data_IF_972798191250
#
_entry.id   IF_972798191250
#
_cell.length_a   1.000
_cell.length_b   1.000
_cell.length_c   1.000
_cell.angle_alpha   90.00
_cell.angle_beta   90.00
_cell.angle_gamma   90.00
#
_symmetry.space_group_name_H-M   'P 1'
#
loop_
_entity.id
_entity.type
_entity.pdbx_description
1 polymer ?
#
# COMPACT_ATOMS: atom_id res chain seq x y z
N UNK A 1 12.32 48.66 43.44
CA UNK A 1 12.64 47.26 43.98
C UNK A 1 12.01 46.29 42.44
N UNK A 2 12.63 46.09 41.40
CA UNK A 2 11.69 45.42 40.28
C UNK A 2 12.30 43.92 40.80
N UNK A 3 11.36 42.81 40.44
CA UNK A 3 11.64 41.34 40.18
C UNK A 3 10.82 40.84 39.40
N UNK A 4 11.30 41.02 38.05
CA UNK A 4 10.91 40.37 36.78
C UNK A 4 10.65 39.35 37.06
N UNK A 5 9.26 38.49 36.96
CA UNK A 5 9.11 37.17 36.73
C UNK A 5 8.87 36.63 35.77
N UNK A 6 9.97 36.46 34.77
CA UNK A 6 10.25 35.30 33.86
C UNK A 6 10.64 33.95 34.04
N UNK A 7 9.80 33.22 34.06
CA UNK A 7 10.22 31.65 34.39
C UNK A 7 8.51 31.28 33.60
N UNK A 8 8.22 31.43 32.05
CA UNK A 8 7.25 30.88 31.54
C UNK A 8 7.33 30.64 29.82
N UNK A 9 9.00 30.48 29.29
CA UNK A 9 8.52 29.97 27.85
C UNK A 9 9.87 29.35 28.10
N UNK A 10 9.92 28.52 28.27
CA UNK A 10 11.18 27.05 27.37
C UNK A 10 10.83 25.97 27.54
N UNK A 11 10.72 25.80 25.54
CA UNK A 11 10.76 24.71 25.05
C UNK A 11 9.14 23.62 24.95
N UNK A 12 8.73 24.24 24.20
CA UNK A 12 7.51 23.35 23.38
C UNK A 12 7.92 23.42 21.86
N UNK A 13 9.33 23.02 21.46
CA UNK A 13 9.32 22.76 20.06
C UNK A 13 10.16 21.71 19.56
N UNK A 14 9.87 20.76 19.90
CA UNK A 14 10.61 19.48 19.14
C UNK A 14 9.60 18.28 18.99
N UNK A 15 8.73 18.65 18.41
CA UNK A 15 7.75 17.80 17.65
C UNK A 15 7.39 18.38 15.97
N UNK A 16 8.71 18.15 15.45
CA UNK A 16 8.47 17.85 13.93
C UNK A 16 8.39 16.61 13.34
N UNK A 17 7.01 15.98 13.73
CA UNK A 17 6.83 14.87 12.78
C UNK A 17 6.83 15.39 11.72
N UNK A 18 7.87 15.03 10.72
CA UNK A 18 7.59 14.77 9.49
C UNK A 18 6.19 13.75 9.37
N UNK A 19 5.18 14.41 8.73
CA UNK A 19 3.81 13.73 8.41
C UNK A 19 4.56 13.53 6.92
N UNK A 20 4.46 12.39 6.68
CA UNK A 20 4.32 12.47 4.99
C UNK A 20 2.73 12.77 4.79
N UNK A 21 2.96 13.44 4.01
CA UNK A 21 1.55 13.97 3.75
C UNK A 21 0.94 12.68 3.18
N UNK A 22 0.08 11.95 3.82
CA UNK A 22 -1.04 10.86 3.58
C UNK A 22 -1.46 11.77 2.13
N UNK A 23 -1.33 10.98 1.34
CA UNK A 23 -2.00 11.48 -0.34
C UNK A 23 -3.75 11.51 0.15
N UNK A 24 -4.23 12.58 0.12
CA UNK A 24 -5.30 12.87 0.45
C UNK A 24 -6.78 12.54 -0.39
N UNK A 25 -7.24 11.25 -0.21
CA UNK A 25 -8.16 10.91 -1.09
C UNK A 25 -9.70 11.86 -1.20
N UNK A 26 -9.35 13.02 -1.35
CA UNK A 26 -10.38 13.71 -1.77
C UNK A 26 -10.58 14.00 -3.38
N UNK A 27 -11.66 13.71 -3.81
CA UNK A 27 -11.98 13.89 -5.24
C UNK A 27 -11.60 14.89 -5.77
N UNK A 28 -11.14 14.69 -6.88
CA UNK A 28 -10.52 15.89 -8.24
C UNK A 28 -11.79 16.05 -9.25
N UNK A 29 -12.63 17.23 -8.88
CA UNK A 29 -13.94 17.25 -9.61
C UNK A 29 -15.08 16.10 -9.64
N UNK A 30 -14.94 15.26 -10.92
CA UNK A 30 -15.49 14.20 -11.34
C UNK A 30 -15.34 13.13 -11.10
N UNK A 31 -13.45 13.09 -10.68
CA UNK A 31 -12.73 11.92 -10.84
C UNK A 31 -12.93 11.83 -9.17
N UNK A 32 -13.05 10.31 -9.06
CA UNK A 32 -13.19 9.68 -7.32
C UNK A 32 -11.84 8.75 -7.54
N UNK A 33 -11.06 9.06 -6.24
CA UNK A 33 -10.25 8.07 -5.70
C UNK A 33 -10.39 7.27 -5.19
N UNK A 34 -9.45 5.77 -5.79
CA UNK A 34 -9.34 4.59 -5.04
C UNK A 34 -8.59 4.75 -3.51
N UNK A 35 -8.94 4.83 -2.27
CA UNK A 35 -7.97 5.18 -1.32
C UNK A 35 -7.40 3.45 -0.50
N UNK A 36 -6.58 3.35 0.08
CA UNK A 36 -6.01 2.47 0.95
C UNK A 36 -4.59 1.65 0.01
N UNK A 37 -4.17 2.02 -1.56
CA UNK A 37 -3.49 1.48 -2.22
C UNK A 37 -2.12 1.77 -1.93
N UNK A 38 -1.27 1.05 -2.67
CA UNK A 38 0.23 1.92 -2.49
C UNK A 38 1.14 1.41 -3.66
N UNK A 39 0.98 2.45 -4.47
CA UNK A 39 1.87 2.75 -5.85
C UNK A 39 1.21 1.18 -6.79
N UNK A 40 -0.34 1.46 -6.80
CA UNK A 40 -0.76 0.58 -7.69
C UNK A 40 -0.04 0.65 -9.20
N UNK A 41 0.63 -0.39 -9.97
CA UNK A 41 1.22 -0.34 -11.19
C UNK A 41 0.81 -0.47 -11.99
N UNK A 42 -0.11 -2.31 -12.18
CA UNK A 42 -0.52 -2.76 -13.59
C UNK A 42 -2.30 -2.86 -12.73
N UNK A 43 -3.24 -2.96 -14.00
CA UNK A 43 -4.31 -2.87 -13.71
C UNK A 43 -5.20 -3.56 -14.73
N UNK A 44 -6.19 -4.45 -14.16
CA UNK A 44 -7.08 -5.78 -15.27
C UNK A 44 -8.40 -5.14 -14.68
N UNK A 45 -9.45 -5.06 -15.14
CA UNK A 45 -10.54 -5.06 -14.98
C UNK A 45 -11.16 -6.41 -15.64
N UNK A 46 -11.95 -7.28 -14.73
CA UNK A 46 -12.40 -8.10 -15.00
C UNK A 46 -13.98 -8.34 -15.84
N UNK A 47 -13.74 -9.16 -16.77
CA UNK A 47 -15.09 -8.80 -17.72
C UNK A 47 -16.70 -8.73 -17.06
N UNK A 48 -17.58 -8.31 -17.39
CA UNK A 48 -19.11 -7.97 -16.88
C UNK A 48 -18.93 -8.37 -15.62
N UNK A 49 -18.09 -7.52 -14.62
CA UNK A 49 -17.86 -7.02 -13.07
C UNK A 49 -17.84 -5.61 -13.15
N UNK A 50 -17.91 -5.38 -11.61
CA UNK A 50 -17.11 -3.86 -11.01
C UNK A 50 -16.32 -4.36 -10.92
N UNK A 51 -14.94 -5.60 -10.50
CA UNK A 51 -13.84 -5.64 -9.92
C UNK A 51 -12.71 -5.00 -10.72
N UNK A 52 -11.65 -4.29 -10.37
CA UNK A 52 -10.44 -4.28 -11.14
C UNK A 52 -9.92 -4.56 -10.10
N UNK A 53 -8.48 -5.39 -10.43
CA UNK A 53 -7.24 -6.00 -9.66
C UNK A 53 -5.94 -5.34 -10.21
N UNK A 54 -6.08 -4.47 -9.32
CA UNK A 54 -4.43 -3.89 -9.32
C UNK A 54 -3.25 -4.41 -8.61
N UNK A 55 -1.96 -4.30 -8.95
CA UNK A 55 -0.84 -4.90 -8.28
C UNK A 55 -0.34 -3.62 -7.90
N UNK A 56 0.03 -3.97 -6.27
CA UNK A 56 0.93 -2.83 -5.66
C UNK A 56 2.38 -3.02 -5.63
N UNK A 57 3.17 -1.95 -5.13
CA UNK A 57 4.03 -1.92 -5.40
C UNK A 57 5.05 -1.00 -3.92
N UNK A 58 5.07 -1.74 -2.47
CA UNK A 58 5.79 -1.66 -1.47
C UNK A 58 7.15 -1.32 -1.18
N UNK A 59 7.63 -2.62 -1.80
CA UNK A 59 9.06 -2.38 -1.90
C UNK A 59 9.76 -3.23 -3.38
N UNK A 60 11.08 -3.24 -3.51
CA UNK A 60 11.53 -4.09 -4.53
C UNK A 60 11.16 -5.87 -4.29
N UNK A 61 10.50 -6.25 -3.11
CA UNK A 61 10.23 -7.87 -2.56
C UNK A 61 8.80 -7.87 -1.98
N UNK A 62 8.35 -6.58 -2.26
CA UNK A 62 6.72 -6.65 -0.95
C UNK A 62 5.77 -5.99 -2.36
N UNK A 63 5.07 -6.87 -2.82
CA UNK A 63 3.49 -5.97 -3.58
C UNK A 63 2.58 -6.79 -3.16
N UNK A 64 1.49 -6.01 -2.57
CA UNK A 64 0.12 -6.85 -2.86
C UNK A 64 -0.64 -6.74 -3.92
N UNK A 65 -1.84 -7.68 -3.89
CA UNK A 65 -2.66 -7.74 -4.71
C UNK A 65 -4.01 -7.33 -4.05
N UNK A 66 -4.46 -6.20 -5.15
CA UNK A 66 -5.63 -5.63 -4.33
C UNK A 66 -7.29 -5.72 -5.25
N UNK A 67 -7.93 -6.91 -4.77
CA UNK A 67 -9.50 -6.24 -5.32
C UNK A 67 -10.31 -4.59 -4.96
N UNK A 68 -10.51 -4.00 -6.29
CA UNK A 68 -11.10 -2.93 -6.18
C UNK A 68 -12.64 -2.68 -6.39
N UNK A 69 -13.10 -2.75 -5.98
CA UNK A 69 -14.72 -2.54 -6.37
C UNK A 69 -15.11 -0.96 -6.79
N UNK A 70 -15.44 -0.59 -8.21
CA UNK A 70 -15.59 0.55 -8.73
C UNK A 70 -16.75 0.87 -8.46
N UNK A 71 -17.89 0.59 -8.07
CA UNK A 71 -19.16 0.97 -6.84
C UNK A 71 -18.73 1.90 -6.46
N UNK A 72 -17.92 1.66 -5.24
CA UNK A 72 -17.65 2.43 -4.10
C UNK A 72 -16.68 2.42 -3.36
N UNK A 73 -15.88 2.40 -5.14
CA UNK A 73 -13.96 2.96 -4.72
C UNK A 73 -13.40 2.10 -3.24
N UNK A 74 -14.20 1.51 -3.02
CA UNK A 74 -13.43 0.04 -2.21
C UNK A 74 -12.11 -0.58 -2.49
N UNK A 75 -11.12 -0.85 -1.79
CA UNK A 75 -9.99 -1.73 -2.06
C UNK A 75 -9.44 -3.07 -0.91
N UNK A 76 -9.21 -3.68 -1.43
CA UNK A 76 -9.00 -4.93 0.27
C UNK A 76 -7.87 -5.47 -1.01
N UNK A 77 -6.53 -6.23 0.13
CA UNK A 77 -5.80 -6.85 -0.54
C UNK A 77 -6.28 -8.82 -0.73
N UNK A 78 -6.33 -9.20 -1.67
CA UNK A 78 -6.63 -10.18 -1.72
C UNK A 78 -4.84 -11.50 -2.04
N UNK A 79 -4.17 -10.91 -2.37
CA UNK A 79 -2.58 -11.65 -1.72
C UNK A 79 -1.53 -10.40 -1.38
N UNK A 80 -0.82 -11.23 -0.26
CA UNK A 80 -0.97 -12.56 0.00
C UNK A 80 -2.11 -12.86 1.02
N UNK A 81 -3.03 -12.10 1.18
CA UNK A 81 -4.51 -12.36 2.37
C UNK A 81 -4.94 -13.81 2.16
N UNK A 82 -4.45 -14.86 3.18
CA UNK A 82 -4.91 -16.23 2.82
C UNK A 82 -4.51 -17.00 1.65
N UNK A 83 -3.39 -16.65 0.98
CA UNK A 83 -2.38 -17.48 0.38
C UNK A 83 -1.76 -18.37 0.68
N UNK A 84 -1.71 -19.60 0.48
CA UNK A 84 -0.23 -20.43 0.54
C UNK A 84 0.45 -19.93 0.28
N UNK A 85 1.27 -20.50 1.28
CA UNK A 85 3.54 -20.26 1.01
C UNK A 85 3.02 -20.81 -0.18
N UNK A 86 4.14 -19.97 -1.03
CA UNK A 86 4.60 -20.83 -2.19
C UNK A 86 5.55 -21.92 -2.39
N UNK A 87 5.15 -23.31 -2.91
CA UNK A 87 5.47 -24.22 -2.32
C UNK A 87 5.65 -24.85 -4.28
N UNK A 88 7.19 -25.27 -4.15
CA UNK A 88 7.50 -26.16 -5.60
C UNK A 88 6.97 -27.72 -5.60
N UNK A 89 5.80 -27.84 -6.39
CA UNK A 89 5.17 -29.51 -6.47
C UNK A 89 5.96 -30.12 -7.55
N UNK A 90 6.98 -30.38 -6.48
CA UNK A 90 8.70 -31.19 -7.63
C UNK A 90 7.95 -32.73 -8.29
N UNK A 91 6.59 -33.22 -7.69
CA UNK A 91 5.75 -34.44 -7.93
C UNK A 91 5.45 -34.01 -9.22
N UNK A 92 4.78 -32.86 -9.88
CA UNK A 92 4.05 -32.46 -11.42
C UNK A 92 4.82 -31.70 -11.76
N UNK A 93 5.62 -31.26 -11.53
CA UNK A 93 6.84 -30.36 -11.87
C UNK A 93 8.22 -31.01 -11.60
N UNK A 94 9.17 -32.00 -11.77
CA UNK A 94 10.10 -32.35 -11.57
C UNK A 94 11.12 -31.57 -11.82
N UNK A 95 11.11 -30.69 -13.20
CA UNK A 95 11.88 -30.59 -14.17
C UNK A 95 12.22 -28.75 -13.85
N UNK A 96 11.12 -28.27 -13.17
CA UNK A 96 11.25 -27.05 -12.59
C UNK A 96 12.68 -26.54 -11.84
N UNK A 97 13.20 -25.54 -12.22
CA UNK A 97 14.62 -25.66 -11.36
C UNK A 97 14.09 -24.75 -9.63
N UNK A 98 12.83 -24.07 -9.65
CA UNK A 98 12.58 -23.21 -8.57
C UNK A 98 12.93 -21.59 -8.98
N UNK A 99 12.72 -20.86 -8.29
CA UNK A 99 13.18 -19.47 -8.05
C UNK A 99 14.57 -19.35 -8.27
N UNK A 100 15.18 -18.61 -9.18
CA UNK A 100 16.52 -18.39 -8.89
C UNK A 100 17.12 -17.14 -7.76
N UNK A 101 17.27 -18.01 -7.24
CA UNK A 101 17.97 -17.37 -5.57
C UNK A 101 19.27 -16.75 -5.72
N UNK A 102 20.05 -16.56 -6.37
CA UNK A 102 21.26 -15.82 -6.79
C UNK A 102 21.35 -14.29 -6.96
N UNK A 103 20.11 -13.80 -7.34
CA UNK A 103 20.01 -12.20 -7.53
C UNK A 103 18.60 -11.29 -7.67
N UNK A 104 18.61 -11.31 -6.02
CA UNK A 104 17.02 -10.17 -5.02
C UNK A 104 18.33 -9.68 -4.64
#
# INVERSE_FOLDING_TARGET
MSRCIVFGAIVFSLFNGDAFAAQTCVPDGDVRFVCGTVNPEDLYQIPDTPWVIASGRVSDVAGPIYAVDIRDQTSRVIFPDNALVPEHDTITYPGCPGPNTSTF
#
